data_IF_245669570231
#
_entry.id   IF_245669570231
#
_cell.length_a   1.000
_cell.length_b   1.000
_cell.length_c   1.000
_cell.angle_alpha   90.00
_cell.angle_beta   90.00
_cell.angle_gamma   90.00
#
_symmetry.space_group_name_H-M   'P 1'
#
loop_
_entity.id
_entity.type
_entity.pdbx_description
1 polymer ?
#
# COMPACT_ATOMS: atom_id res chain seq x y z
N UNK A 1 12.84 -3.10 1.55
CA UNK A 1 11.70 -3.06 1.21
C UNK A 1 11.09 -1.29 1.66
N UNK A 2 10.19 -1.08 0.66
CA UNK A 2 9.96 0.26 0.61
C UNK A 2 8.62 0.12 1.75
N UNK A 3 8.82 1.38 2.53
CA UNK A 3 7.59 1.41 4.10
C UNK A 3 7.20 3.05 3.72
N UNK A 4 5.53 2.28 3.57
CA UNK A 4 4.55 4.02 3.63
C UNK A 4 3.63 3.61 4.94
N UNK A 5 3.30 4.90 5.23
CA UNK A 5 2.05 5.37 6.38
C UNK A 5 0.73 5.32 5.71
N UNK A 6 -0.28 4.28 6.54
CA UNK A 6 -1.45 4.28 6.17
C UNK A 6 -2.38 5.03 7.27
N UNK A 7 -3.44 5.95 6.91
CA UNK A 7 -4.13 6.68 7.94
C UNK A 7 -5.78 5.79 8.18
N UNK A 8 -5.59 4.62 8.96
CA UNK A 8 -6.82 3.96 9.60
C UNK A 8 -6.24 2.85 9.85
N UNK A 9 -7.50 1.74 9.41
CA UNK A 9 -7.39 0.71 10.22
C UNK A 9 -6.48 0.11 9.23
N UNK A 10 -5.92 -1.72 9.27
CA UNK A 10 -5.08 -1.95 8.19
C UNK A 10 -5.99 -3.72 8.31
N UNK A 11 -6.72 -3.90 7.91
CA UNK A 11 -7.12 -5.45 7.69
C UNK A 11 -6.76 -6.42 6.87
N UNK A 12 -7.21 -7.13 6.17
CA UNK A 12 -6.98 -7.97 5.05
C UNK A 12 -6.64 -7.19 3.71
N UNK A 13 -7.27 -6.17 3.58
CA UNK A 13 -6.84 -5.68 1.96
C UNK A 13 -6.79 -3.93 2.82
N UNK A 14 -6.19 -3.27 1.95
CA UNK A 14 -6.10 -1.61 2.21
C UNK A 14 -6.57 -0.99 0.46
N UNK A 15 -6.84 -0.10 0.40
CA UNK A 15 -6.88 0.69 -0.48
C UNK A 15 -6.33 1.86 -0.57
N UNK A 16 -5.37 2.42 -1.51
CA UNK A 16 -4.50 3.48 -1.10
C UNK A 16 -4.86 4.27 -1.96
N UNK A 17 -4.95 5.50 -2.44
CA UNK A 17 -5.15 6.82 -2.90
C UNK A 17 -4.41 8.16 -2.92
N UNK A 18 -5.00 8.99 -3.35
CA UNK A 18 -4.15 10.21 -3.77
C UNK A 18 -3.05 10.87 -3.76
N UNK A 19 -2.19 11.40 -3.05
CA UNK A 19 -0.83 11.71 -3.24
C UNK A 19 0.17 10.53 -3.06
N UNK A 20 -0.71 9.66 -1.86
CA UNK A 20 0.30 8.18 -2.12
C UNK A 20 -0.01 7.62 -3.03
N UNK A 21 -1.19 7.31 -3.74
CA UNK A 21 -0.92 6.53 -5.13
C UNK A 21 0.02 6.87 -6.34
N UNK A 22 -0.56 8.16 -6.43
CA UNK A 22 0.53 8.93 -7.51
C UNK A 22 2.21 8.59 -7.21
N UNK A 23 2.56 8.90 -5.63
CA UNK A 23 3.84 8.44 -5.44
C UNK A 23 3.98 7.06 -5.47
N UNK A 24 3.50 6.20 -5.35
CA UNK A 24 3.36 4.79 -5.59
C UNK A 24 3.90 4.45 -6.69
N UNK A 25 2.71 4.85 -7.70
CA UNK A 25 2.74 4.35 -8.71
C UNK A 25 3.51 5.25 -10.51
N UNK A 26 3.21 6.46 -9.81
CA UNK A 26 4.19 7.33 -10.80
C UNK A 26 5.80 7.74 -10.26
N UNK A 27 6.24 7.82 -8.97
CA UNK A 27 7.30 8.23 -8.65
C UNK A 27 8.48 6.66 -8.61
N UNK A 28 7.92 5.58 -7.88
CA UNK A 28 8.48 4.68 -7.70
C UNK A 28 7.89 3.52 -8.60
N UNK A 29 6.88 3.47 -9.51
CA UNK A 29 6.49 3.03 -10.24
C UNK A 29 6.29 1.45 -10.18
N UNK A 30 5.86 1.19 -9.37
CA UNK A 30 5.31 0.06 -8.34
C UNK A 30 4.05 -0.72 -9.10
N UNK A 31 4.15 -1.73 -9.43
CA UNK A 31 3.13 -2.98 -10.21
C UNK A 31 2.71 -3.98 -9.67
N UNK A 32 1.17 -4.53 -10.09
CA UNK A 32 0.73 -5.35 -9.50
C UNK A 32 1.70 -7.04 -8.82
N UNK A 33 1.62 -7.22 -8.18
CA UNK A 33 3.00 -8.25 -7.59
C UNK A 33 3.83 -7.66 -6.67
N UNK A 34 4.03 -6.56 -6.52
CA UNK A 34 5.53 -5.37 -5.59
C UNK A 34 4.64 -5.85 -4.40
N UNK A 35 5.71 -5.88 -3.83
CA UNK A 35 5.83 -5.79 -1.92
C UNK A 35 6.07 -4.41 -1.60
N UNK A 36 5.46 -4.17 -0.35
CA UNK A 36 5.71 -2.71 0.22
C UNK A 36 5.13 -3.26 2.04
N UNK A 37 5.35 -2.24 2.79
CA UNK A 37 5.37 -2.04 4.08
C UNK A 37 4.64 -1.31 4.69
N UNK A 38 3.70 -1.19 5.35
CA UNK A 38 3.06 0.01 5.90
C UNK A 38 2.64 0.13 7.23
N UNK A 39 2.46 1.23 8.25
CA UNK A 39 2.12 0.98 9.36
C UNK A 39 1.66 2.38 9.37
N UNK A 40 0.52 2.10 10.57
CA UNK A 40 -0.58 3.15 10.87
C UNK A 40 -0.18 3.94 12.25
N UNK A 41 0.74 3.47 13.53
CA UNK A 41 0.48 3.73 14.38
C UNK A 41 0.23 3.20 15.51
N UNK A 42 0.05 1.64 15.16
CA UNK A 42 -0.34 0.93 16.31
C UNK A 42 0.84 -0.02 16.56
N UNK A 43 1.94 0.53 16.05
CA UNK A 43 3.08 -0.93 16.76
C UNK A 43 3.39 -2.18 15.71
N UNK A 44 2.74 -1.91 14.52
CA UNK A 44 3.13 -3.01 13.65
C UNK A 44 3.76 -2.28 12.62
N UNK A 45 4.12 -3.26 12.03
CA UNK A 45 4.56 -3.46 10.48
C UNK A 45 3.83 -4.73 9.47
N UNK A 46 3.21 -4.09 8.61
CA UNK A 46 2.35 -4.96 8.25
C UNK A 46 2.74 -5.21 6.13
N UNK A 47 3.33 -6.40 5.91
CA UNK A 47 3.48 -6.69 4.68
C UNK A 47 2.57 -6.89 4.01
N UNK A 48 2.37 -6.16 2.70
CA UNK A 48 1.64 -5.83 1.36
C UNK A 48 2.24 -6.37 0.37
N UNK A 49 0.91 -6.45 -0.68
CA UNK A 49 1.29 -7.07 -1.84
C UNK A 49 0.38 -6.41 -2.52
N UNK A 50 0.87 -5.31 -3.77
CA UNK A 50 -0.14 -4.72 -5.12
C UNK A 50 -0.88 -5.88 -5.51
N UNK A 51 -2.51 -5.96 -5.54
CA UNK A 51 -3.38 -6.73 -6.12
C UNK A 51 -3.99 -6.31 -7.10
N UNK A 52 -4.33 -5.05 -7.31
CA UNK A 52 -4.56 -3.77 -8.00
C UNK A 52 -4.60 -2.34 -8.70
N UNK A 53 -4.07 -2.68 -9.65
CA UNK A 53 -3.96 -0.83 -9.74
C UNK A 53 -5.27 -0.20 -10.53
N UNK A 54 -5.85 0.90 -10.12
CA UNK A 54 -6.79 1.54 -11.07
C UNK A 54 -6.30 3.42 -11.57
N UNK A 55 -6.93 4.10 -12.20
CA UNK A 55 -6.69 5.19 -12.11
C UNK A 55 -6.41 5.62 -11.25
N UNK A 56 -6.85 5.71 -10.14
CA UNK A 56 -6.92 6.49 -9.08
C UNK A 56 -6.65 6.11 -7.35
N UNK A 57 -6.61 4.75 -7.33
CA UNK A 57 -6.24 4.13 -6.27
C UNK A 57 -5.34 2.62 -6.80
N UNK A 58 -5.33 2.01 -5.55
CA UNK A 58 -4.53 0.44 -5.84
C UNK A 58 -4.87 0.13 -4.64
N UNK A 59 -5.27 -1.25 -5.06
CA UNK A 59 -5.59 -2.86 -3.69
C UNK A 59 -4.28 -3.00 -3.64
N UNK A 60 -4.14 -3.16 -2.23
CA UNK A 60 -3.14 -4.03 -1.56
C UNK A 60 -3.93 -4.89 -0.74
N UNK A 61 -3.19 -6.51 -0.71
CA UNK A 61 -3.86 -7.87 0.22
C UNK A 61 -2.52 -7.89 1.12
N UNK A 62 -2.95 -7.54 2.26
CA UNK A 62 -1.77 -7.82 4.05
C UNK A 62 -1.46 -9.45 3.89
N UNK A 63 0.06 -9.33 3.48
CA UNK A 63 0.36 -11.09 3.57
C UNK A 63 0.18 -11.55 5.34
N UNK A 64 0.44 -10.47 6.15
CA UNK A 64 0.81 -11.04 7.47
C UNK A 64 0.66 -9.47 8.57
#
# INVERSE_FOLDING_TARGET
MKIFYYNGKIGQSVKIDDEQFGHITRVLRMQIGDKFLLFNGDGNFYECQISAISKRDLIANVLD
#
